data_IF_186660654421
#
_entry.id   IF_186660654421
#
_cell.length_a   1.000
_cell.length_b   1.000
_cell.length_c   1.000
_cell.angle_alpha   90.00
_cell.angle_beta   90.00
_cell.angle_gamma   90.00
#
_symmetry.space_group_name_H-M   'P 1'
#
loop_
_entity.id
_entity.type
_entity.pdbx_description
1 polymer ?
#
# COMPACT_ATOMS: atom_id res chain seq x y z
N UNK A 1 -19.47 -12.16 12.33
CA UNK A 1 -18.19 -11.18 13.15
C UNK A 1 -18.16 -10.24 12.32
N UNK A 2 -17.84 -8.57 12.40
CA UNK A 2 -16.28 -7.98 11.72
C UNK A 2 -15.20 -8.38 11.71
N UNK A 3 -14.44 -8.84 11.08
CA UNK A 3 -13.20 -9.25 11.14
C UNK A 3 -12.34 -8.25 11.06
N UNK A 4 -11.64 -8.43 12.17
CA UNK A 4 -10.81 -7.49 12.95
C UNK A 4 -8.88 -8.39 12.21
N UNK A 5 -8.82 -6.63 11.18
CA UNK A 5 -7.82 -6.86 10.63
C UNK A 5 -6.51 -5.96 11.29
N UNK A 6 -6.27 -5.73 12.40
CA UNK A 6 -5.60 -5.36 13.36
C UNK A 6 -4.77 -6.32 13.90
N UNK A 7 -4.86 -7.57 13.97
CA UNK A 7 -4.31 -9.02 14.96
C UNK A 7 -3.35 -9.47 13.13
N UNK A 8 -4.00 -9.20 11.84
CA UNK A 8 -3.32 -10.02 10.72
C UNK A 8 -1.81 -9.77 10.18
N UNK A 9 -1.78 -10.58 9.71
CA UNK A 9 -0.32 -10.33 8.62
C UNK A 9 -0.05 -9.37 8.15
N UNK A 10 0.69 -8.24 7.97
CA UNK A 10 0.55 -7.06 6.53
C UNK A 10 1.84 -7.41 5.85
N UNK A 11 1.66 -7.42 4.88
CA UNK A 11 2.93 -7.22 3.74
C UNK A 11 2.55 -5.72 2.97
N UNK A 12 4.00 -5.32 3.15
CA UNK A 12 3.78 -3.91 2.54
C UNK A 12 4.78 -3.95 1.01
N UNK A 13 3.93 -3.27 -0.01
CA UNK A 13 4.54 -2.95 -0.92
C UNK A 13 4.68 -1.63 -1.61
N UNK A 14 6.26 -1.07 -1.35
CA UNK A 14 6.71 0.16 -1.82
C UNK A 14 7.79 0.66 -3.13
N UNK A 15 7.07 0.96 -3.83
CA UNK A 15 7.96 1.61 -4.94
C UNK A 15 8.82 3.22 -4.16
N UNK A 16 9.90 2.56 -4.18
CA UNK A 16 11.12 3.87 -3.12
C UNK A 16 11.07 5.00 -4.61
N UNK A 17 10.86 4.51 -5.71
CA UNK A 17 11.34 5.55 -6.82
C UNK A 17 9.86 7.28 -7.05
N UNK A 18 8.74 6.41 -6.50
CA UNK A 18 7.53 6.95 -6.04
C UNK A 18 7.54 7.88 -4.79
N UNK A 19 8.21 7.18 -3.99
CA UNK A 19 7.85 7.66 -2.51
C UNK A 19 9.29 7.33 -2.21
N UNK A 20 10.03 8.39 -2.04
CA UNK A 20 11.21 7.84 -1.89
C UNK A 20 11.64 7.82 -0.10
N UNK A 21 12.88 7.09 0.55
CA UNK A 21 12.87 6.64 1.74
C UNK A 21 13.24 8.57 2.67
N UNK A 22 12.95 8.92 3.28
CA UNK A 22 13.26 10.18 3.98
C UNK A 22 14.37 9.90 4.83
N UNK A 23 15.76 10.67 4.52
CA UNK A 23 17.16 10.74 5.09
C UNK A 23 16.73 10.57 6.39
N UNK A 24 17.75 9.23 7.27
CA UNK A 24 17.72 9.52 8.74
C UNK A 24 16.53 8.56 9.51
N UNK A 25 15.92 8.05 8.25
CA UNK A 25 14.61 7.23 8.85
C UNK A 25 14.75 6.05 8.40
N UNK A 26 14.46 4.68 8.59
CA UNK A 26 15.02 3.27 8.53
C UNK A 26 13.17 3.32 7.87
N UNK A 27 13.03 2.38 6.87
CA UNK A 27 11.59 1.68 5.77
C UNK A 27 10.51 1.28 7.12
N UNK A 28 11.02 0.00 8.22
CA UNK A 28 10.63 -0.60 8.82
C UNK A 28 10.15 0.20 9.91
N UNK A 29 10.97 1.14 10.13
CA UNK A 29 10.40 2.64 11.38
C UNK A 29 9.46 3.03 11.30
N UNK A 30 9.35 3.76 9.75
CA UNK A 30 8.11 4.04 8.74
C UNK A 30 6.96 3.74 8.68
N UNK A 31 6.90 2.01 8.64
CA UNK A 31 5.88 1.14 8.47
C UNK A 31 5.48 1.27 9.55
N UNK A 32 6.05 0.40 10.31
CA UNK A 32 5.41 0.10 11.57
C UNK A 32 4.92 1.33 12.68
N UNK A 33 5.41 2.26 12.62
CA UNK A 33 5.02 3.27 13.54
C UNK A 33 3.65 4.02 12.80
N UNK A 34 3.54 3.86 11.49
CA UNK A 34 2.41 4.03 11.05
C UNK A 34 1.48 3.45 11.47
N UNK A 35 1.45 2.17 11.36
CA UNK A 35 0.48 0.54 11.56
C UNK A 35 0.10 0.70 13.00
N UNK A 36 1.18 0.77 13.44
CA UNK A 36 0.44 0.37 15.20
C UNK A 36 -0.17 1.60 15.58
N UNK A 37 0.04 2.72 15.22
CA UNK A 37 -0.54 3.71 15.66
C UNK A 37 -1.89 3.50 15.42
N UNK A 38 -2.63 2.91 14.24
CA UNK A 38 -3.78 2.30 13.83
C UNK A 38 -4.00 1.54 14.60
N UNK A 39 -3.43 0.91 15.40
CA UNK A 39 -3.81 -0.49 16.02
C UNK A 39 -3.08 -2.10 15.79
N UNK A 40 -2.35 -1.68 14.24
CA UNK A 40 -2.32 -3.03 13.49
C UNK A 40 -0.75 -3.88 14.43
N UNK A 41 -1.01 -5.02 14.62
CA UNK A 41 0.07 -5.40 15.77
C UNK A 41 0.43 -7.13 14.63
N UNK A 42 0.03 -7.37 14.25
CA UNK A 42 0.16 -8.61 13.09
C UNK A 42 2.13 -8.27 13.01
N UNK A 43 2.10 -9.49 11.92
CA UNK A 43 3.73 -9.45 11.73
C UNK A 43 3.75 -8.57 10.05
N UNK A 44 4.75 -7.82 10.18
CA UNK A 44 4.89 -6.88 9.10
C UNK A 44 5.93 -7.49 7.91
N UNK A 45 5.76 -7.90 6.92
CA UNK A 45 6.78 -8.27 6.06
C UNK A 45 6.76 -6.87 4.93
N UNK A 46 7.95 -6.64 4.31
CA UNK A 46 7.97 -5.49 3.35
C UNK A 46 8.78 -5.80 2.02
N UNK A 47 8.26 -5.52 0.79
CA UNK A 47 8.92 -5.71 -0.18
C UNK A 47 9.22 -4.25 -0.76
N UNK A 48 10.23 -4.14 -1.53
CA UNK A 48 10.37 -2.76 -1.63
C UNK A 48 10.93 -2.36 -3.38
N UNK A 49 10.42 -1.73 -4.71
CA UNK A 49 10.29 -1.69 -5.81
C UNK A 49 11.63 0.13 -5.93
N UNK A 50 12.71 -0.54 -7.04
CA UNK A 50 13.31 0.64 -6.66
C UNK A 50 14.87 0.31 -7.97
N UNK A 51 15.48 1.08 -8.48
CA UNK A 51 16.46 0.92 -9.22
C UNK A 51 17.63 0.66 -8.17
N UNK A 52 17.54 1.06 -7.30
CA UNK A 52 18.92 1.16 -6.36
C UNK A 52 18.39 0.44 -4.47
N UNK A 53 19.02 -0.74 -3.93
CA UNK A 53 18.33 -1.07 -3.06
C UNK A 53 18.97 -0.16 -1.96
N UNK A 54 17.84 0.46 -1.18
CA UNK A 54 17.45 1.39 -0.63
C UNK A 54 17.93 1.28 1.31
N UNK A 55 17.58 -0.33 1.70
CA UNK A 55 18.45 -0.70 2.89
C UNK A 55 19.73 -0.83 3.18
N UNK A 56 19.71 -0.40 4.27
CA UNK A 56 21.27 -0.12 5.02
C UNK A 56 21.87 -1.26 5.63
N UNK A 57 23.16 -1.73 5.90
CA UNK A 57 23.16 -3.24 6.34
C UNK A 57 22.54 -3.67 7.46
N UNK A 58 22.26 -2.76 8.71
CA UNK A 58 21.16 -2.73 9.89
C UNK A 58 19.80 -2.65 9.46
N UNK A 59 18.83 -2.91 8.27
CA UNK A 59 18.08 -3.28 8.01
C UNK A 59 17.74 -4.61 7.48
N UNK A 60 18.92 -4.87 6.29
CA UNK A 60 19.18 -5.99 6.05
C UNK A 60 19.26 -7.25 7.10
N UNK A 61 19.72 -6.93 7.97
CA UNK A 61 20.10 -7.46 8.82
C UNK A 61 18.88 -8.05 9.75
N UNK A 62 17.78 -7.07 9.99
CA UNK A 62 16.59 -7.43 10.44
C UNK A 62 15.69 -8.37 10.05
N UNK A 63 16.17 -8.95 9.07
CA UNK A 63 15.01 -9.88 8.13
C UNK A 63 13.43 -9.34 7.46
N UNK A 64 13.34 -9.99 7.23
CA UNK A 64 11.79 -9.79 6.36
C UNK A 64 11.46 -8.44 5.34
N UNK A 65 13.59 -7.99 4.43
CA UNK A 65 13.18 -7.21 3.70
C UNK A 65 12.90 -8.11 2.08
N UNK A 66 12.83 -7.23 1.15
CA UNK A 66 13.05 -7.95 -0.01
C UNK A 66 12.80 -7.11 -1.26
N UNK A 67 14.31 -6.81 -1.82
CA UNK A 67 14.52 -5.35 -2.64
C UNK A 67 13.97 -6.30 -3.98
N UNK A 68 13.58 -5.69 -4.83
CA UNK A 68 13.22 -5.83 -6.17
C UNK A 68 13.88 -4.88 -7.39
N UNK A 69 14.69 -4.75 -7.85
CA UNK A 69 15.35 -4.13 -8.63
C UNK A 69 14.16 -3.66 -9.89
N UNK A 70 14.01 -2.51 -10.59
CA UNK A 70 13.08 -2.34 -11.64
C UNK A 70 13.27 -0.97 -11.58
N UNK A 71 14.17 -0.62 -12.96
CA UNK A 71 14.32 0.66 -13.44
C UNK A 71 12.96 1.66 -14.01
N UNK A 72 12.17 0.89 -14.54
CA UNK A 72 11.46 1.82 -14.98
C UNK A 72 9.76 1.37 -14.53
N UNK A 73 9.17 2.45 -14.13
CA UNK A 73 8.11 2.25 -13.61
C UNK A 73 7.19 1.95 -13.87
N UNK A 74 6.81 1.35 -15.26
CA UNK A 74 5.75 0.06 -15.93
C UNK A 74 5.91 -1.26 -14.88
N UNK A 75 7.42 -1.28 -15.31
CA UNK A 75 7.94 -2.89 -15.14
C UNK A 75 7.85 -2.89 -13.61
N UNK A 76 8.00 -1.84 -12.23
CA UNK A 76 7.90 -1.97 -11.10
C UNK A 76 6.46 -2.15 -10.35
N UNK A 77 5.34 -1.56 -11.25
CA UNK A 77 4.03 -1.50 -11.42
C UNK A 77 3.34 -3.05 -11.17
N UNK A 78 4.17 -3.42 -12.69
CA UNK A 78 3.33 -5.02 -12.71
C UNK A 78 4.03 -6.02 -11.73
N UNK A 79 5.05 -5.77 -11.62
CA UNK A 79 5.86 -6.91 -10.33
C UNK A 79 5.43 -6.74 -9.32
N UNK A 80 5.22 -5.58 -8.80
CA UNK A 80 4.05 -5.74 -7.82
C UNK A 80 3.24 -6.35 -7.62
N UNK A 81 2.20 -6.01 -8.96
CA UNK A 81 0.55 -6.94 -8.68
C UNK A 81 0.97 -8.29 -8.80
N UNK A 82 2.01 -8.81 -9.49
CA UNK A 82 2.74 -10.48 -9.51
C UNK A 82 2.82 -10.64 -8.02
N UNK A 83 3.74 -10.28 -7.31
CA UNK A 83 4.32 -10.26 -5.84
C UNK A 83 3.08 -10.07 -4.95
N UNK A 84 1.62 -9.20 -5.32
CA UNK A 84 0.69 -8.74 -4.09
C UNK A 84 0.20 -10.30 -4.60
N UNK A 85 -0.48 -10.46 -5.80
CA UNK A 85 -0.84 -12.28 -6.36
C UNK A 85 -0.35 -12.93 -5.98
N UNK A 86 1.15 -13.46 -5.90
CA UNK A 86 1.76 -14.76 -5.52
C UNK A 86 1.29 -14.59 -3.71
N UNK A 87 1.69 -13.71 -2.98
CA UNK A 87 1.26 -13.23 -1.73
C UNK A 87 -0.14 -13.46 -1.39
N UNK A 88 -1.02 -13.48 -1.94
CA UNK A 88 -2.16 -13.63 -1.57
C UNK A 88 -2.64 -14.97 -1.26
N UNK A 89 -1.88 -15.70 -2.82
CA UNK A 89 -2.16 -17.13 -2.67
C UNK A 89 -1.45 -17.62 -1.85
N UNK A 90 -0.54 -17.70 -1.28
CA UNK A 90 -0.06 -17.97 -0.03
C UNK A 90 -0.09 -18.08 1.50
N UNK A 91 -1.08 -16.90 1.69
CA UNK A 91 -2.21 -16.74 2.71
C UNK A 91 -2.94 -17.61 2.82
N UNK A 92 -2.92 -18.56 4.36
CA UNK A 92 -4.04 -19.84 4.22
C UNK A 92 -4.91 -18.99 4.50
N UNK A 93 -6.26 -19.53 3.99
CA UNK A 93 -7.38 -18.72 4.09
C UNK A 93 -7.79 -17.61 4.50
N UNK A 94 -8.10 -16.18 3.81
CA UNK A 94 -8.27 -14.76 4.48
C UNK A 94 -10.07 -14.86 4.58
N UNK A 95 -10.59 -16.04 4.59
CA UNK A 95 -11.63 -15.79 5.43
C UNK A 95 -11.41 -16.19 6.92
N UNK A 96 -10.56 -16.83 7.62
CA UNK A 96 -10.33 -16.99 8.85
C UNK A 96 -9.05 -16.25 9.54
N UNK A 97 -8.23 -16.10 8.39
CA UNK A 97 -6.64 -15.32 8.96
C UNK A 97 -6.90 -13.56 8.17
N UNK A 98 -7.14 -12.70 8.88
CA UNK A 98 -7.06 -11.74 8.50
C UNK A 98 -5.43 -10.99 7.98
N UNK A 99 -5.23 -10.39 7.06
CA UNK A 99 -4.59 -10.40 6.40
C UNK A 99 -4.77 -8.80 5.58
N UNK A 100 -3.59 -8.12 5.60
CA UNK A 100 -3.33 -6.66 5.19
C UNK A 100 -2.69 -6.83 3.90
N UNK A 101 -2.94 -5.79 3.09
CA UNK A 101 -1.58 -5.54 2.21
C UNK A 101 -1.58 -3.54 1.91
N UNK A 102 -0.89 -3.44 2.06
CA UNK A 102 -0.46 -1.63 2.12
C UNK A 102 0.64 -1.40 0.59
N UNK A 103 -0.03 -0.78 0.01
CA UNK A 103 0.48 -0.32 -1.39
C UNK A 103 0.92 1.14 -1.10
N UNK A 104 2.01 1.28 -1.46
CA UNK A 104 2.82 2.55 -1.60
C UNK A 104 3.47 2.72 -2.91
N UNK A 105 3.02 3.36 -4.05
CA UNK A 105 2.92 3.58 -5.08
C UNK A 105 2.13 4.91 -5.86
N UNK A 106 2.45 5.43 -6.85
CA UNK A 106 1.85 6.63 -7.50
C UNK A 106 1.31 5.77 -8.69
N UNK A 107 0.44 6.54 -9.45
CA UNK A 107 0.23 6.44 -11.08
C UNK A 107 -0.81 5.19 -11.00
N UNK A 108 -1.63 4.71 -10.16
CA UNK A 108 -3.27 3.59 -10.16
C UNK A 108 -3.68 4.49 -11.13
N UNK A 109 -3.60 4.50 -12.36
CA UNK A 109 -4.91 4.90 -13.25
C UNK A 109 -5.89 4.31 -13.43
N UNK A 110 -7.32 4.92 -14.02
CA UNK A 110 -8.11 4.05 -13.96
C UNK A 110 -7.85 3.11 -15.56
N UNK A 111 -8.19 2.37 -15.57
CA UNK A 111 -8.03 1.19 -16.67
C UNK A 111 -6.88 0.61 -16.68
N UNK A 112 -6.42 0.66 -15.67
CA UNK A 112 -4.90 -0.33 -15.25
C UNK A 112 -5.69 -1.55 -14.75
N UNK A 113 -5.07 -2.80 -14.75
CA UNK A 113 -5.20 -3.95 -14.47
C UNK A 113 -4.74 -3.93 -12.70
N UNK A 114 -4.24 -2.63 -12.50
CA UNK A 114 -3.60 -2.72 -11.12
C UNK A 114 -4.79 -2.37 -10.09
N UNK A 115 -5.50 -1.18 -10.78
CA UNK A 115 -6.71 -0.23 -9.78
C UNK A 115 -7.44 -1.68 -9.61
N UNK A 116 -8.08 -2.44 -10.37
CA UNK A 116 -8.96 -3.58 -10.36
C UNK A 116 -8.95 -4.31 -9.43
N UNK A 117 -7.52 -4.66 -9.82
CA UNK A 117 -7.00 -6.14 -9.09
C UNK A 117 -7.00 -5.71 -7.21
N UNK A 118 -6.62 -4.34 -7.57
CA UNK A 118 -6.77 -4.34 -5.79
C UNK A 118 -8.21 -3.97 -5.04
N UNK A 119 -9.05 -3.31 -5.94
CA UNK A 119 -10.12 -3.50 -5.44
C UNK A 119 -10.98 -4.77 -5.39
N UNK A 120 -10.62 -5.61 -6.06
CA UNK A 120 -11.24 -6.99 -6.12
C UNK A 120 -10.70 -7.49 -4.88
N UNK A 121 -8.97 -7.97 -4.53
CA UNK A 121 -8.60 -8.09 -3.64
C UNK A 121 -8.74 -7.44 -2.34
N UNK A 122 -9.62 -6.58 -2.14
CA UNK A 122 -10.31 -6.00 -0.93
C UNK A 122 -11.28 -6.33 -0.54
N UNK A 123 -12.47 -6.71 -1.74
CA UNK A 123 -13.64 -7.72 -2.15
C UNK A 123 -13.52 -8.89 -1.62
N UNK A 124 -12.29 -9.66 -2.07
CA UNK A 124 -11.61 -11.04 -1.53
C UNK A 124 -11.67 -11.08 0.13
N UNK A 125 -11.80 -10.18 1.09
CA UNK A 125 -11.44 -10.27 2.78
C UNK A 125 -10.00 -9.79 2.59
N UNK A 126 -9.26 -9.83 1.98
CA UNK A 126 -8.48 -8.80 2.52
C UNK A 126 -8.65 -7.03 2.77
N UNK A 127 -7.95 -6.94 3.49
CA UNK A 127 -7.91 -5.32 3.62
C UNK A 127 -6.58 -4.62 3.16
N UNK A 128 -6.85 -4.32 2.08
CA UNK A 128 -6.34 -3.37 1.56
C UNK A 128 -6.15 -2.04 1.69
N UNK A 129 -5.08 -1.52 2.07
CA UNK A 129 -4.54 0.25 2.65
C UNK A 129 -3.68 0.66 1.53
N UNK A 130 -3.70 2.15 1.23
CA UNK A 130 -2.86 3.01 0.22
C UNK A 130 -2.23 3.95 1.36
N UNK A 131 -0.72 4.35 0.25
CA UNK A 131 -0.11 5.53 0.66
C UNK A 131 -0.84 6.53 -0.81
N UNK A 132 -1.40 7.50 -0.83
CA UNK A 132 -0.99 8.45 -1.70
C UNK A 132 -0.36 9.78 -1.50
N UNK A 133 0.13 10.56 -2.57
CA UNK A 133 0.77 11.70 -2.94
C UNK A 133 0.35 12.63 -1.68
N UNK A 134 0.84 13.78 -1.56
CA UNK A 134 0.29 14.92 -1.16
C UNK A 134 -0.41 15.67 -1.85
N UNK A 135 -0.09 15.56 -2.48
CA UNK A 135 -0.53 16.66 -4.06
C UNK A 135 -1.58 15.87 -4.77
N UNK A 136 -2.41 14.51 -4.31
CA UNK A 136 -3.18 14.29 -4.98
C UNK A 136 -4.51 14.73 -5.47
N UNK A 137 -4.17 15.40 -6.92
CA UNK A 137 -5.06 16.22 -7.25
C UNK A 137 -6.57 15.12 -7.52
N UNK A 138 -7.82 15.55 -6.99
CA UNK A 138 -8.91 14.49 -7.07
C UNK A 138 -9.15 14.09 -8.17
N UNK A 139 -9.56 15.13 -8.97
CA UNK A 139 -9.90 14.57 -10.32
C UNK A 139 -8.87 13.83 -11.31
N UNK A 140 -7.58 13.49 -11.24
CA UNK A 140 -6.51 12.56 -11.59
C UNK A 140 -6.09 11.45 -10.99
N UNK A 141 -6.95 10.68 -9.99
CA UNK A 141 -6.56 9.64 -9.53
C UNK A 141 -8.29 8.78 -9.20
N UNK A 142 -8.39 8.06 -9.75
CA UNK A 142 -9.29 7.17 -9.65
C UNK A 142 -8.78 5.80 -8.56
N UNK A 143 -8.98 6.06 -7.66
CA UNK A 143 -8.45 4.87 -6.35
C UNK A 143 -9.02 4.28 -5.79
N UNK A 144 -7.98 2.74 -6.28
CA UNK A 144 -9.17 1.70 -5.97
C UNK A 144 -9.79 1.85 -4.59
N UNK A 145 -11.37 0.50 -4.36
CA UNK A 145 -11.93 0.43 -3.31
C UNK A 145 -10.88 -0.08 -2.10
N UNK A 146 -10.68 0.82 -1.07
CA UNK A 146 -9.94 0.14 -0.24
C UNK A 146 -10.73 0.50 0.92
N UNK A 147 -10.42 0.57 2.53
CA UNK A 147 -10.53 0.64 3.59
C UNK A 147 -10.15 1.95 4.70
N UNK A 148 -8.98 2.20 4.11
CA UNK A 148 -7.81 3.20 4.60
C UNK A 148 -7.02 3.90 3.62
N UNK A 149 -6.28 4.86 3.18
CA UNK A 149 -5.37 5.41 3.17
C UNK A 149 -5.06 6.32 3.73
N UNK A 150 -3.45 6.67 3.61
CA UNK A 150 -2.73 7.79 4.20
C UNK A 150 -2.18 8.81 3.13
N UNK A 151 -2.01 10.22 3.13
CA UNK A 151 -1.16 10.98 2.75
C UNK A 151 0.40 10.50 3.40
N UNK A 152 1.23 10.90 2.04
CA UNK A 152 2.50 10.34 2.65
C UNK A 152 2.96 10.96 3.62
N UNK A 153 3.05 12.39 3.58
CA UNK A 153 4.17 12.94 5.36
C UNK A 153 2.92 12.32 6.09
N UNK A 154 2.19 12.37 6.29
CA UNK A 154 0.75 11.69 7.71
C UNK A 154 1.73 10.31 7.37
N UNK A 155 1.89 9.38 6.62
CA UNK A 155 2.51 8.10 7.07
C UNK A 155 4.10 7.73 7.16
N UNK A 156 4.79 8.79 6.65
CA UNK A 156 6.27 9.15 6.99
C UNK A 156 5.93 9.31 8.78
N UNK A 157 5.20 9.97 9.03
CA UNK A 157 4.83 10.64 10.31
C UNK A 157 4.58 9.78 11.50
N UNK A 158 4.27 8.82 10.90
CA UNK A 158 3.76 7.62 11.73
C UNK A 158 2.28 8.35 12.15
N UNK A 159 1.36 9.45 11.70
CA UNK A 159 0.49 10.19 11.91
C UNK A 159 -0.79 8.99 11.06
N UNK A 160 -2.01 9.68 11.36
CA UNK A 160 -3.48 8.96 11.23
C UNK A 160 -4.02 9.07 9.56
N UNK A 161 -4.34 8.29 9.38
CA UNK A 161 -4.84 8.04 8.01
C UNK A 161 -6.06 9.17 7.56
N UNK A 162 -6.40 9.50 6.30
CA UNK A 162 -7.00 10.14 6.32
C UNK A 162 -8.69 10.35 6.68
N UNK A 163 -9.45 10.94 6.38
CA UNK A 163 -11.14 10.79 7.32
C UNK A 163 -11.49 9.78 6.62
N UNK A 164 -12.49 8.99 6.63
CA UNK A 164 -13.05 8.53 5.77
C UNK A 164 -13.83 9.28 4.69
N UNK A 165 -14.48 10.20 5.26
CA UNK A 165 -15.20 11.34 4.68
C UNK A 165 -14.42 11.88 3.09
N UNK A 166 -13.27 11.97 3.53
CA UNK A 166 -11.97 12.75 2.28
C UNK A 166 -11.98 11.07 1.40
N UNK A 167 -11.50 10.27 1.79
CA UNK A 167 -10.97 9.14 0.79
C UNK A 167 -12.67 8.86 0.07
N UNK A 168 -14.10 8.84 0.89
CA UNK A 168 -14.96 9.11 -0.52
C UNK A 168 -15.45 10.15 -1.07
N UNK A 169 -14.58 11.03 -0.51
CA UNK A 169 -15.16 12.53 -1.84
C UNK A 169 -13.43 11.99 -3.05
N UNK A 170 -12.80 11.92 -2.59
CA UNK A 170 -11.41 11.91 -3.12
C UNK A 170 -12.07 10.72 -4.54
N UNK A 171 -12.79 9.54 -4.14
CA UNK A 171 -13.27 8.57 -5.13
C UNK A 171 -14.36 8.84 -5.84
N UNK A 172 -15.17 9.81 -5.52
CA UNK A 172 -16.11 10.43 -6.12
C UNK A 172 -15.85 11.45 -7.43
N UNK A 173 -14.86 11.91 -7.35
CA UNK A 173 -14.27 13.23 -7.82
C UNK A 173 -13.27 12.58 -9.20
N UNK A 174 -13.02 11.34 -8.72
CA UNK A 174 -12.00 10.63 -10.06
C UNK A 174 -13.27 9.78 -10.57
N UNK A 175 -14.23 9.24 -10.19
CA UNK A 175 -15.08 8.62 -11.48
C UNK A 175 -15.49 9.73 -12.31
N UNK A 176 -15.52 9.29 -14.11
CA UNK A 176 -15.84 10.03 -15.14
C UNK A 176 -17.02 10.56 -14.85
N UNK A 177 -17.23 12.31 -15.06
CA UNK A 177 -18.55 12.25 -14.98
C UNK A 177 -19.23 11.74 -15.94
N UNK A 178 -20.77 10.92 -15.93
CA UNK A 178 -21.60 10.50 -17.16
C UNK A 178 -21.85 11.48 -17.89
N UNK A 179 -21.43 12.38 -19.22
CA UNK A 179 -22.20 13.04 -19.37
C UNK A 179 -23.25 12.23 -20.52
N UNK A 180 -24.63 12.77 -20.20
CA UNK A 180 -25.71 11.89 -20.53
C UNK A 180 -26.26 12.82 -22.27
#
# INVERSE_FOLDING_TARGET
MPKDYTVGKTSVFWDVVDFPVPEGRGIREIVESALRRKGYKGEVSITVYGDKDPFSPEETAKGRFTFVERIKKYWRLNKMLVDIGWWSMETPEPHYNPANVVVVAKNIKEDTEFVYFLSDLNGSNFNVLLVVPDDCEPEELPLPTVNLAWYWKSFVQGGEPMPRTELKALKARGKPRLVL
#
